data_IF_607323144194
#
_entry.id   IF_607323144194
#
_cell.length_a   1.000
_cell.length_b   1.000
_cell.length_c   1.000
_cell.angle_alpha   90.00
_cell.angle_beta   90.00
_cell.angle_gamma   90.00
#
_symmetry.space_group_name_H-M   'P 1'
#
loop_
_entity.id
_entity.type
_entity.pdbx_description
1 polymer ?
#
# COMPACT_ATOMS: atom_id res chain seq x y z
N UNK A 1 -25.16 11.20 -9.56
CA UNK A 1 -26.52 10.60 -8.71
C UNK A 1 -26.31 9.03 -8.96
N UNK A 2 -26.28 8.01 -8.49
CA UNK A 2 -26.42 6.62 -8.83
C UNK A 2 -27.81 6.74 -9.57
N UNK A 3 -28.48 6.13 -10.29
CA UNK A 3 -29.44 5.98 -11.16
C UNK A 3 -30.43 5.53 -10.54
N UNK A 4 -31.39 4.86 -10.07
CA UNK A 4 -32.46 4.27 -9.37
C UNK A 4 -32.61 2.90 -9.72
N UNK A 5 -32.85 2.03 -8.50
CA UNK A 5 -32.41 0.50 -9.23
C UNK A 5 -33.52 0.13 -10.53
N UNK A 6 -34.37 0.50 -11.43
CA UNK A 6 -35.48 0.56 -12.12
C UNK A 6 -34.61 0.67 -13.42
N UNK A 7 -33.81 2.14 -13.26
CA UNK A 7 -32.97 2.50 -14.33
C UNK A 7 -31.75 1.70 -14.57
N UNK A 8 -31.30 1.13 -13.49
CA UNK A 8 -29.73 0.48 -13.08
C UNK A 8 -29.93 -0.69 -13.94
N UNK A 9 -31.28 -1.67 -14.07
CA UNK A 9 -31.51 -2.69 -14.47
C UNK A 9 -31.91 -2.65 -16.04
N UNK A 10 -32.69 -1.46 -16.73
CA UNK A 10 -32.45 -1.56 -17.91
C UNK A 10 -31.90 -0.41 -18.79
N UNK A 11 -30.24 -0.51 -17.98
CA UNK A 11 -29.22 -0.05 -18.45
C UNK A 11 -28.28 -1.34 -18.43
N UNK A 12 -28.33 -2.68 -17.66
CA UNK A 12 -27.76 -3.30 -17.72
C UNK A 12 -28.60 -4.49 -18.68
N UNK A 13 -29.53 -4.47 -19.19
CA UNK A 13 -30.62 -5.17 -20.10
C UNK A 13 -29.86 -4.75 -21.28
N UNK A 14 -29.95 -3.49 -21.30
CA UNK A 14 -30.02 -2.38 -22.82
C UNK A 14 -28.41 -2.43 -22.82
N UNK A 15 -27.50 -3.13 -22.33
CA UNK A 15 -25.74 -3.46 -22.89
C UNK A 15 -26.04 -4.73 -23.13
N UNK A 16 -26.60 -5.95 -22.39
CA UNK A 16 -26.19 -7.23 -23.22
C UNK A 16 -27.37 -7.33 -24.35
N UNK A 17 -28.17 -5.91 -24.66
CA UNK A 17 -28.95 -6.18 -26.26
C UNK A 17 -27.78 -5.82 -27.06
N UNK A 18 -27.22 -4.68 -26.55
CA UNK A 18 -26.35 -4.03 -27.31
C UNK A 18 -25.13 -5.02 -27.56
N UNK A 19 -24.70 -5.92 -26.48
CA UNK A 19 -23.83 -6.66 -27.36
C UNK A 19 -24.35 -7.92 -28.33
N UNK A 20 -25.52 -8.12 -28.55
CA UNK A 20 -26.59 -9.29 -29.10
C UNK A 20 -27.04 -10.09 -28.69
N UNK A 21 -27.09 -10.23 -27.64
CA UNK A 21 -27.75 -10.81 -26.57
C UNK A 21 -29.29 -10.33 -26.65
N UNK A 22 -30.24 -11.51 -26.78
CA UNK A 22 -31.71 -10.50 -26.91
C UNK A 22 -32.50 -11.74 -25.96
N UNK A 23 -32.31 -13.00 -25.64
CA UNK A 23 -33.03 -13.93 -24.96
C UNK A 23 -33.36 -13.58 -23.60
N UNK A 24 -34.22 -13.65 -23.25
CA UNK A 24 -34.57 -12.89 -21.58
C UNK A 24 -34.35 -13.64 -21.03
N UNK A 25 -34.20 -15.11 -20.91
CA UNK A 25 -33.48 -15.96 -19.74
C UNK A 25 -31.80 -16.20 -19.45
N UNK A 26 -31.37 -15.62 -20.93
CA UNK A 26 -29.95 -15.72 -20.97
C UNK A 26 -29.36 -14.35 -20.20
N UNK A 27 -29.94 -13.35 -20.60
CA UNK A 27 -30.08 -12.06 -19.60
C UNK A 27 -30.22 -11.88 -18.34
N UNK A 28 -31.54 -12.62 -17.75
CA UNK A 28 -31.58 -12.85 -16.69
C UNK A 28 -30.67 -13.42 -15.98
N UNK A 29 -29.81 -14.48 -16.65
CA UNK A 29 -29.04 -15.32 -16.02
C UNK A 29 -27.26 -14.50 -15.98
N UNK A 30 -27.60 -13.90 -16.39
CA UNK A 30 -26.09 -12.74 -16.43
C UNK A 30 -26.30 -11.12 -15.73
N UNK A 31 -27.21 -10.61 -15.21
CA UNK A 31 -27.90 -10.05 -14.62
C UNK A 31 -28.11 -10.51 -13.00
N UNK A 32 -28.63 -11.50 -13.21
CA UNK A 32 -29.07 -12.36 -11.75
C UNK A 32 -30.13 -12.09 -11.07
N UNK A 33 -31.36 -11.62 -12.19
CA UNK A 33 -32.86 -11.90 -11.83
C UNK A 33 -33.59 -12.34 -12.55
N UNK A 34 -34.62 -12.41 -12.42
CA UNK A 34 -36.01 -13.35 -12.50
C UNK A 34 -36.03 -12.87 -14.14
N UNK A 35 -36.68 -14.53 -15.08
CA UNK A 35 -36.92 -14.24 -16.41
C UNK A 35 -38.22 -13.42 -16.78
N UNK A 36 -39.14 -13.53 -15.55
CA UNK A 36 -40.05 -12.94 -15.99
C UNK A 36 -39.67 -10.73 -15.21
N UNK A 37 -38.09 -10.75 -14.40
CA UNK A 37 -38.53 -9.43 -14.43
C UNK A 37 -37.41 -9.05 -15.80
N UNK A 38 -36.73 -9.79 -16.48
CA UNK A 38 -36.22 -9.13 -17.58
C UNK A 38 -37.58 -8.64 -18.48
N UNK A 39 -38.24 -9.49 -18.78
CA UNK A 39 -39.62 -9.26 -19.79
C UNK A 39 -41.06 -7.97 -19.38
N UNK A 40 -40.85 -7.64 -18.03
CA UNK A 40 -41.09 -6.58 -17.19
C UNK A 40 -40.12 -5.13 -17.58
N UNK A 41 -39.17 -5.14 -17.39
CA UNK A 41 -38.04 -3.91 -18.10
C UNK A 41 -38.38 -3.98 -19.24
N UNK A 42 -38.20 -4.71 -20.39
CA UNK A 42 -37.93 -5.48 -21.72
C UNK A 42 -39.29 -4.47 -22.16
N UNK A 43 -40.74 -4.54 -21.57
CA UNK A 43 -41.73 -4.27 -21.73
C UNK A 43 -41.51 -2.63 -21.72
N UNK A 44 -41.46 -1.81 -20.48
CA UNK A 44 -41.23 -0.87 -20.33
C UNK A 44 -40.06 -0.49 -21.11
N UNK A 45 -39.25 -0.56 -21.58
CA UNK A 45 -38.00 0.06 -22.76
C UNK A 45 -38.72 -0.14 -24.00
N UNK A 46 -39.52 -0.85 -24.49
CA UNK A 46 -40.53 -1.00 -25.66
C UNK A 46 -41.19 0.28 -25.66
N UNK A 47 -42.28 0.35 -24.53
CA UNK A 47 -42.92 1.54 -24.51
C UNK A 47 -42.26 2.97 -24.07
N UNK A 48 -41.17 3.18 -23.98
CA UNK A 48 -40.51 3.86 -23.63
C UNK A 48 -39.29 4.20 -25.44
N UNK A 49 -39.63 3.64 -25.82
CA UNK A 49 -39.35 3.27 -27.36
C UNK A 49 -37.31 3.57 -27.25
N UNK A 50 -37.06 2.89 -26.11
CA UNK A 50 -35.21 2.23 -26.30
C UNK A 50 -35.36 1.28 -26.86
N UNK A 51 -36.47 0.52 -27.21
CA UNK A 51 -36.32 -0.94 -27.99
C UNK A 51 -36.84 -1.45 -28.79
N UNK A 52 -36.98 -1.69 -30.30
CA UNK A 52 -38.01 -1.67 -31.52
C UNK A 52 -38.52 -2.90 -30.94
N UNK A 53 -39.49 -3.37 -31.50
CA UNK A 53 -40.47 -4.60 -31.57
C UNK A 53 -39.69 -5.91 -31.95
N UNK A 54 -38.36 -5.56 -32.34
CA UNK A 54 -37.32 -6.89 -32.80
C UNK A 54 -36.71 -7.36 -31.55
N UNK A 55 -36.63 -6.15 -30.91
CA UNK A 55 -35.65 -6.55 -29.21
C UNK A 55 -34.34 -5.44 -30.00
N UNK A 56 -34.59 -4.98 -30.75
CA UNK A 56 -32.87 -3.81 -31.07
C UNK A 56 -32.89 -2.75 -30.33
N UNK A 57 -31.61 -2.12 -29.84
CA UNK A 57 -31.69 -0.94 -29.10
C UNK A 57 -31.82 0.25 -30.15
N UNK A 58 -32.61 0.75 -29.82
CA UNK A 58 -32.84 1.72 -30.53
C UNK A 58 -32.27 3.17 -30.24
N UNK A 59 -32.32 4.45 -31.32
CA UNK A 59 -31.17 5.28 -31.26
C UNK A 59 -31.15 6.09 -30.07
N UNK A 60 -32.44 6.30 -29.29
CA UNK A 60 -33.33 6.71 -28.28
C UNK A 60 -32.58 5.61 -27.20
N UNK A 61 -32.58 4.69 -27.49
CA UNK A 61 -31.95 3.65 -25.99
C UNK A 61 -30.28 3.41 -26.68
N UNK A 62 -29.84 3.92 -27.25
CA UNK A 62 -28.54 3.89 -27.16
C UNK A 62 -28.16 5.51 -26.38
N UNK A 63 -28.89 6.18 -26.34
CA UNK A 63 -28.41 7.56 -26.23
C UNK A 63 -28.71 7.46 -24.43
N UNK A 64 -29.56 6.33 -23.89
CA UNK A 64 -30.24 6.56 -22.43
C UNK A 64 -29.25 5.59 -22.02
N UNK A 65 -28.61 4.75 -22.96
CA UNK A 65 -27.49 3.81 -22.50
C UNK A 65 -26.14 4.43 -21.79
N UNK A 66 -25.91 5.37 -23.08
CA UNK A 66 -24.42 6.15 -23.20
C UNK A 66 -24.36 7.29 -21.61
N UNK A 67 -26.00 7.76 -21.87
CA UNK A 67 -26.26 9.00 -21.13
C UNK A 67 -26.15 8.07 -18.83
N UNK A 68 -26.48 6.58 -19.15
CA UNK A 68 -26.84 5.92 -18.06
C UNK A 68 -25.30 5.63 -17.44
N UNK A 69 -24.30 4.95 -18.38
CA UNK A 69 -22.89 4.89 -17.99
C UNK A 69 -22.03 5.70 -18.06
N UNK A 70 -22.19 6.83 -18.42
CA UNK A 70 -21.48 7.97 -17.95
C UNK A 70 -22.08 8.81 -16.44
N UNK A 71 -23.30 8.42 -16.30
CA UNK A 71 -23.65 8.62 -15.08
C UNK A 71 -23.21 8.16 -13.86
N UNK A 72 -22.98 6.95 -14.17
CA UNK A 72 -22.83 5.70 -13.30
C UNK A 72 -21.10 6.34 -13.05
N UNK A 73 -20.40 6.03 -13.93
CA UNK A 73 -18.95 6.65 -13.99
C UNK A 73 -18.67 7.61 -13.10
N UNK A 74 -19.12 8.49 -13.63
CA UNK A 74 -19.21 10.00 -12.62
C UNK A 74 -19.45 9.79 -11.44
N UNK A 75 -20.63 8.81 -10.72
CA UNK A 75 -20.94 8.54 -9.23
C UNK A 75 -19.88 7.86 -8.46
N UNK A 76 -19.23 6.87 -9.35
CA UNK A 76 -18.09 6.04 -8.60
C UNK A 76 -16.83 6.93 -8.65
N UNK A 77 -16.50 7.64 -9.69
CA UNK A 77 -15.04 8.84 -9.61
C UNK A 77 -15.64 9.62 -8.39
N UNK A 78 -16.60 10.39 -8.45
CA UNK A 78 -16.93 11.18 -6.57
C UNK A 78 -16.97 10.20 -5.78
N UNK A 79 -17.13 8.97 -5.89
CA UNK A 79 -17.42 8.46 -4.13
C UNK A 79 -15.94 7.83 -4.07
N UNK A 80 -14.80 7.29 -5.16
CA UNK A 80 -13.50 7.19 -4.33
C UNK A 80 -12.99 8.29 -4.00
N UNK A 81 -13.64 9.05 -5.23
CA UNK A 81 -12.53 10.61 -4.52
C UNK A 81 -13.08 11.39 -2.90
N UNK A 82 -14.03 11.06 -3.14
CA UNK A 82 -14.73 11.63 -1.22
C UNK A 82 -13.48 10.44 -0.34
N UNK A 83 -13.80 9.28 -0.63
CA UNK A 83 -13.18 7.82 0.30
C UNK A 83 -11.76 8.68 0.45
N UNK A 84 -11.41 8.82 -0.73
CA UNK A 84 -9.38 9.64 -0.45
C UNK A 84 -9.66 10.47 0.18
N UNK A 85 -10.81 11.32 0.40
CA UNK A 85 -9.98 12.68 0.53
C UNK A 85 -10.39 12.75 2.61
N UNK A 86 -11.03 11.26 3.02
CA UNK A 86 -11.53 10.98 4.44
C UNK A 86 -9.64 10.53 5.18
N UNK A 87 -9.20 10.02 4.57
CA UNK A 87 -7.54 9.48 4.87
C UNK A 87 -6.42 10.60 4.86
N UNK A 88 -6.53 11.36 5.50
CA UNK A 88 -5.10 12.37 5.72
C UNK A 88 -3.92 11.71 6.21
N UNK A 89 -3.11 11.69 5.14
CA UNK A 89 -1.85 11.18 5.65
C UNK A 89 -0.88 12.24 6.04
N UNK A 90 0.01 12.05 7.54
CA UNK A 90 1.09 12.66 8.03
C UNK A 90 2.11 12.73 6.89
N UNK A 91 2.74 13.69 6.08
CA UNK A 91 4.20 13.67 5.58
C UNK A 91 4.98 15.13 6.22
N UNK A 92 6.28 14.47 5.44
CA UNK A 92 7.38 16.14 6.18
C UNK A 92 7.60 16.41 4.94
N UNK A 93 7.50 17.78 5.40
CA UNK A 93 7.20 18.56 4.11
C UNK A 93 8.92 18.67 3.49
N UNK A 94 9.26 18.60 2.43
CA UNK A 94 10.51 19.00 1.54
C UNK A 94 10.47 19.87 0.82
N UNK A 95 10.65 21.30 1.53
CA UNK A 95 10.66 22.58 0.75
C UNK A 95 8.97 23.22 1.61
N UNK A 96 8.97 24.39 0.81
CA UNK A 96 7.66 24.80 1.30
C UNK A 96 6.49 24.41 0.19
N UNK A 97 5.27 24.78 0.87
CA UNK A 97 4.15 23.58 0.20
C UNK A 97 2.78 24.79 0.78
N UNK A 98 2.08 24.80 -0.10
CA UNK A 98 1.12 25.56 0.28
C UNK A 98 0.25 24.81 0.42
N UNK A 99 -1.08 25.10 0.79
CA UNK A 99 -2.36 24.68 0.95
C UNK A 99 -3.26 24.39 -0.22
N UNK A 100 -3.47 23.20 -0.64
CA UNK A 100 -3.83 22.65 -2.00
C UNK A 100 -3.18 22.55 -3.18
N UNK A 101 -2.02 22.85 -2.71
CA UNK A 101 -0.63 22.50 -3.72
C UNK A 101 -0.90 20.91 -4.02
N UNK A 102 -0.75 20.63 -5.40
CA UNK A 102 -0.19 18.99 -5.82
C UNK A 102 1.26 18.93 -5.34
N UNK A 103 1.10 17.69 -4.51
CA UNK A 103 2.85 17.27 -3.86
C UNK A 103 3.18 15.97 -4.14
N UNK A 104 4.53 15.50 -4.61
CA UNK A 104 4.82 14.30 -4.78
C UNK A 104 4.98 13.55 -3.88
N UNK A 105 4.82 12.56 -3.47
CA UNK A 105 4.93 11.55 -1.71
C UNK A 105 6.67 10.63 -2.28
N UNK A 106 7.26 10.46 -1.35
CA UNK A 106 8.00 9.64 -1.23
C UNK A 106 8.41 9.43 -0.24
N UNK A 107 8.94 8.23 -0.36
CA UNK A 107 10.03 7.42 1.29
C UNK A 107 11.02 7.56 1.17
N UNK A 108 11.63 8.37 2.38
CA UNK A 108 13.26 8.59 2.92
C UNK A 108 13.63 8.16 4.01
N UNK A 109 14.42 7.66 4.40
CA UNK A 109 14.67 7.04 5.87
C UNK A 109 13.50 6.57 6.82
N UNK A 110 12.72 5.70 6.03
CA UNK A 110 11.29 5.11 6.68
C UNK A 110 10.23 6.25 6.97
N UNK A 111 10.52 7.11 6.81
CA UNK A 111 9.20 8.45 6.58
C UNK A 111 8.91 8.88 5.37
N UNK A 112 7.50 9.52 5.41
CA UNK A 112 7.01 9.96 4.15
C UNK A 112 7.37 11.28 4.24
N UNK A 113 7.56 11.43 3.07
CA UNK A 113 7.90 12.79 2.54
C UNK A 113 7.21 13.52 1.30
N UNK A 114 6.78 14.91 1.43
CA UNK A 114 5.85 15.62 0.64
C UNK A 114 6.61 16.74 -0.49
N UNK A 115 6.86 16.37 -1.94
CA UNK A 115 7.51 17.84 -2.33
C UNK A 115 6.37 18.59 -3.19
N UNK A 116 6.51 20.01 -3.85
CA UNK A 116 5.45 20.75 -4.70
C UNK A 116 6.63 20.31 -5.74
N UNK A 117 7.39 19.55 -5.55
CA UNK A 117 8.43 20.25 -7.58
C UNK A 117 7.80 18.88 -8.05
N UNK A 118 7.77 18.97 -9.52
CA UNK A 118 7.47 18.33 -10.32
C UNK A 118 8.03 16.79 -10.61
N UNK A 119 7.43 16.11 -10.83
CA UNK A 119 8.40 14.55 -10.74
C UNK A 119 7.03 13.08 -11.03
N UNK A 120 7.88 11.97 -11.00
CA UNK A 120 7.17 10.47 -11.55
C UNK A 120 6.69 10.08 -9.72
N UNK A 121 5.96 9.32 -9.75
CA UNK A 121 5.48 8.89 -8.39
C UNK A 121 3.97 8.80 -8.08
N UNK A 122 3.95 8.93 -6.94
CA UNK A 122 2.63 8.80 -6.24
C UNK A 122 2.28 10.40 -6.14
N UNK A 123 1.31 10.68 -6.37
CA UNK A 123 0.74 12.52 -5.79
C UNK A 123 -0.18 12.45 -4.77
N UNK A 124 -0.56 13.74 -4.05
CA UNK A 124 -1.42 14.55 -3.52
C UNK A 124 -1.45 15.63 -3.26
N UNK A 125 -2.62 15.96 -2.62
CA UNK A 125 -2.91 16.94 -1.95
C UNK A 125 -2.93 17.56 -0.88
N UNK A 126 -2.16 18.83 -0.68
CA UNK A 126 -1.59 19.62 0.67
C UNK A 126 -3.14 19.98 1.43
N UNK A 127 -3.53 20.07 2.31
CA UNK A 127 -4.29 20.51 3.48
C UNK A 127 -4.26 21.65 4.74
N UNK A 128 -2.70 21.72 4.03
CA UNK A 128 -2.59 22.90 5.28
C UNK A 128 -1.24 23.55 4.10
N UNK A 129 -0.83 24.78 4.66
CA UNK A 129 1.18 25.48 5.04
C UNK A 129 1.85 24.55 5.99
N UNK A 130 3.27 24.23 4.98
CA UNK A 130 4.11 23.97 5.60
C UNK A 130 5.39 24.31 4.89
N UNK A 131 6.61 24.67 5.70
CA UNK A 131 8.01 24.75 5.66
C UNK A 131 8.50 24.01 5.59
N UNK A 132 9.96 23.54 5.27
CA UNK A 132 11.17 22.58 5.03
C UNK A 132 10.85 21.70 6.39
N UNK A 133 10.92 20.57 6.83
CA UNK A 133 11.04 19.66 7.86
C UNK A 133 9.34 19.59 8.47
N UNK A 134 8.32 20.39 8.08
CA UNK A 134 6.95 20.60 9.37
C UNK A 134 6.54 19.74 8.66
N UNK A 135 5.58 19.48 9.23
CA UNK A 135 4.18 17.85 9.30
C UNK A 135 3.28 18.60 7.82
N UNK A 136 2.69 18.12 6.89
CA UNK A 136 1.66 18.58 5.77
C UNK A 136 1.38 17.40 5.66
N UNK A 137 -0.40 17.54 6.22
CA UNK A 137 -1.81 16.74 5.70
C UNK A 137 -1.64 16.47 4.32
N UNK A 138 -1.46 15.34 3.66
CA UNK A 138 -2.06 15.12 2.52
C UNK A 138 -2.95 14.47 2.15
N UNK A 139 -3.99 14.42 1.40
CA UNK A 139 -5.39 13.88 0.74
C UNK A 139 -5.31 13.15 -0.26
N UNK A 140 -6.11 12.78 -0.91
CA UNK A 140 -6.25 12.40 -2.19
C UNK A 140 -5.26 11.78 -3.47
N UNK A 141 -4.69 10.73 -2.54
CA UNK A 141 -3.41 10.00 -2.98
C UNK A 141 -3.56 9.11 -4.27
N UNK A 142 -2.61 9.34 -5.07
CA UNK A 142 -2.95 8.97 -6.56
C UNK A 142 -1.84 8.12 -6.93
N UNK A 143 -1.78 7.20 -7.48
CA UNK A 143 -0.28 5.92 -7.55
C UNK A 143 0.14 5.26 -6.73
N UNK A 144 1.25 4.55 -6.17
CA UNK A 144 1.90 3.56 -5.64
C UNK A 144 2.94 4.26 -5.11
N UNK A 145 3.21 4.72 -3.98
CA UNK A 145 4.34 5.16 -3.22
C UNK A 145 5.62 4.06 -3.04
N UNK A 146 6.20 4.50 -4.14
CA UNK A 146 7.12 3.24 -4.27
C UNK A 146 8.11 3.08 -2.78
N UNK A 147 8.13 2.00 -2.02
CA UNK A 147 9.22 1.90 -1.22
C UNK A 147 10.22 0.77 -1.23
N UNK A 148 11.42 0.79 -1.33
CA UNK A 148 12.69 0.18 -1.92
C UNK A 148 12.47 -0.46 -0.44
N UNK A 149 11.56 -2.11 -0.14
CA UNK A 149 12.38 -3.04 1.13
C UNK A 149 13.07 -2.83 1.51
N UNK A 150 13.54 -3.10 3.02
CA UNK A 150 14.70 -3.04 3.98
C UNK A 150 15.01 -5.27 4.30
N UNK A 151 16.42 -5.13 4.41
CA UNK A 151 17.14 -6.28 5.00
C UNK A 151 16.87 -6.44 6.22
N UNK A 152 16.94 -7.14 6.59
CA UNK A 152 17.14 -7.43 8.32
C UNK A 152 18.42 -8.51 8.59
N UNK A 153 19.60 -8.10 8.65
CA UNK A 153 20.75 -9.25 9.10
C UNK A 153 20.98 -9.40 10.28
N UNK A 154 20.33 -10.81 10.89
CA UNK A 154 21.19 -10.87 12.46
C UNK A 154 22.29 -11.86 12.12
N UNK A 155 23.25 -10.93 13.66
CA UNK A 155 24.09 -12.17 13.51
C UNK A 155 24.32 -12.39 15.20
N UNK A 156 23.94 -13.46 14.85
CA UNK A 156 24.61 -14.67 16.08
C UNK A 156 25.97 -14.70 16.38
N UNK A 157 26.23 -13.89 17.36
CA UNK A 157 27.50 -14.36 18.11
C UNK A 157 27.70 -15.55 18.91
N UNK A 158 29.23 -15.98 18.94
CA UNK A 158 29.36 -17.28 19.60
C UNK A 158 28.83 -17.02 20.94
N UNK A 159 29.16 -18.32 21.68
CA UNK A 159 28.69 -18.50 23.29
C UNK A 159 29.79 -17.35 23.90
N UNK A 160 30.11 -17.05 25.20
CA UNK A 160 30.39 -16.06 26.05
C UNK A 160 31.86 -16.58 26.09
N UNK A 161 31.76 -17.75 26.92
CA UNK A 161 33.08 -18.42 26.82
C UNK A 161 33.84 -18.95 25.93
N UNK A 162 33.68 -18.49 24.44
CA UNK A 162 34.17 -18.24 23.05
C UNK A 162 34.83 -16.77 22.58
N UNK A 163 34.18 -16.52 23.48
CA UNK A 163 33.93 -14.61 22.66
C UNK A 163 35.54 -14.14 22.62
N UNK A 164 36.30 -14.46 23.53
CA UNK A 164 38.08 -14.16 23.61
C UNK A 164 38.62 -14.29 22.05
N UNK A 165 38.60 -15.77 21.77
CA UNK A 165 39.60 -16.39 21.19
C UNK A 165 39.34 -16.16 19.13
N UNK A 166 37.73 -15.68 19.18
CA UNK A 166 37.77 -16.13 17.47
C UNK A 166 37.15 -14.77 16.91
N UNK A 167 37.09 -13.51 17.84
CA UNK A 167 36.06 -12.55 17.27
C UNK A 167 36.54 -11.19 16.62
N UNK A 168 36.88 -11.08 14.99
CA UNK A 168 37.16 -10.17 14.11
C UNK A 168 36.06 -9.05 14.57
N UNK A 169 36.61 -8.33 15.60
CA UNK A 169 35.70 -7.02 15.57
C UNK A 169 35.35 -5.63 14.22
N UNK A 170 36.71 -6.03 13.13
CA UNK A 170 36.47 -5.15 12.47
C UNK A 170 35.81 -5.61 10.92
N UNK A 171 35.81 -7.40 11.03
CA UNK A 171 34.52 -7.87 9.96
C UNK A 171 33.84 -7.42 10.28
N UNK A 172 32.87 -7.35 11.56
CA UNK A 172 31.72 -7.11 12.13
C UNK A 172 31.32 -5.74 11.77
N UNK A 173 32.26 -4.87 11.84
CA UNK A 173 32.27 -3.49 11.94
C UNK A 173 32.02 -2.71 9.95
N UNK A 174 33.06 -3.83 9.74
CA UNK A 174 32.83 -3.23 8.09
C UNK A 174 30.82 -4.16 7.62
N UNK A 175 30.75 -4.94 7.56
CA UNK A 175 29.43 -5.78 7.87
C UNK A 175 28.37 -4.82 8.01
N UNK A 176 28.56 -3.83 9.08
CA UNK A 176 27.33 -2.89 9.88
C UNK A 176 27.64 -1.46 8.65
N UNK A 177 28.72 -1.20 8.10
CA UNK A 177 29.02 0.28 7.17
C UNK A 177 28.71 -0.30 5.58
N UNK A 178 29.13 -1.32 5.21
CA UNK A 178 28.76 -1.71 3.68
C UNK A 178 27.37 -1.10 2.88
N UNK A 179 26.16 -0.85 3.55
CA UNK A 179 24.96 -1.15 3.22
C UNK A 179 24.65 0.55 3.33
N UNK A 180 25.33 1.59 3.42
CA UNK A 180 24.17 2.86 3.92
C UNK A 180 23.81 2.59 5.06
N UNK A 181 23.20 3.70 5.11
CA UNK A 181 22.35 4.54 6.57
C UNK A 181 21.53 2.79 7.23
N UNK A 182 21.98 1.90 7.95
CA UNK A 182 21.12 0.63 8.43
C UNK A 182 21.22 0.79 9.77
N UNK A 183 20.28 0.66 10.18
CA UNK A 183 19.82 0.84 12.00
C UNK A 183 20.41 -0.30 12.24
N UNK A 184 21.54 -0.16 13.93
CA UNK A 184 22.07 -1.49 14.50
C UNK A 184 21.05 -1.66 15.28
N UNK A 185 21.07 -2.86 15.80
CA UNK A 185 20.08 -3.64 17.04
C UNK A 185 21.38 -4.41 17.93
N UNK A 186 21.11 -4.53 19.24
CA UNK A 186 22.17 -5.27 19.97
C UNK A 186 20.99 -5.88 21.00
N UNK A 187 20.97 -7.16 21.07
CA UNK A 187 20.31 -8.37 21.81
C UNK A 187 20.96 -8.76 22.52
N UNK A 188 21.47 -9.09 24.30
CA UNK A 188 22.15 -9.47 25.21
C UNK A 188 23.29 -8.66 25.38
N UNK A 189 23.87 -9.25 26.82
CA UNK A 189 24.95 -8.40 27.26
C UNK A 189 26.03 -8.38 26.54
N UNK A 190 26.40 -9.73 26.04
CA UNK A 190 27.61 -9.51 25.01
C UNK A 190 27.55 -8.90 24.04
N UNK A 191 26.09 -8.78 22.88
CA UNK A 191 26.36 -8.45 21.76
C UNK A 191 26.44 -6.53 22.13
N UNK A 192 25.70 -6.22 23.58
CA UNK A 192 26.26 -5.00 24.49
C UNK A 192 27.57 -4.11 24.20
N UNK A 193 28.41 -5.11 24.76
CA UNK A 193 29.49 -5.35 25.37
C UNK A 193 30.67 -4.71 24.18
N UNK A 194 30.06 -5.57 23.11
CA UNK A 194 30.79 -5.82 21.50
C UNK A 194 30.72 -4.18 20.75
N UNK A 195 29.39 -3.66 20.73
CA UNK A 195 29.01 -2.58 20.07
C UNK A 195 29.89 -1.59 20.60
N UNK A 196 30.02 -1.36 22.71
CA UNK A 196 30.45 -0.34 23.00
C UNK A 196 32.11 -0.19 23.39
N UNK A 197 32.74 -1.46 22.72
CA UNK A 197 34.08 -1.80 22.38
C UNK A 197 34.51 -1.54 21.19
N UNK A 198 34.07 -1.37 20.42
CA UNK A 198 33.92 -1.21 19.31
C UNK A 198 33.59 0.19 18.50
N UNK A 199 33.10 1.05 19.55
CA UNK A 199 32.62 2.30 19.49
C UNK A 199 31.42 2.50 18.94
N UNK A 200 30.84 1.69 18.68
CA UNK A 200 29.34 2.10 18.12
C UNK A 200 28.11 1.82 19.06
N UNK A 201 27.52 3.22 18.71
CA UNK A 201 26.12 3.30 19.64
C UNK A 201 25.07 2.32 18.68
N UNK A 202 24.17 1.35 19.36
CA UNK A 202 23.03 0.86 18.89
C UNK A 202 21.98 1.76 19.27
N UNK A 203 21.17 1.85 17.40
CA UNK A 203 20.24 2.65 17.37
C UNK A 203 18.84 2.06 18.12
N UNK A 204 18.65 0.21 18.32
CA UNK A 204 18.04 -0.46 18.38
C UNK A 204 18.06 -1.15 19.90
N UNK A 205 18.41 -0.64 21.16
CA UNK A 205 18.66 -1.91 22.32
C UNK A 205 17.68 -2.81 22.80
N UNK A 206 16.43 -1.61 22.59
CA UNK A 206 14.92 -2.66 23.29
C UNK A 206 14.56 -3.19 21.88
N UNK A 207 13.68 -3.96 21.96
CA UNK A 207 12.85 -4.88 20.95
C UNK A 207 13.31 -4.75 19.73
N UNK A 208 14.77 -5.48 20.08
CA UNK A 208 15.15 -4.58 18.30
C UNK A 208 15.32 -5.54 16.98
N UNK A 209 14.55 -7.07 16.99
CA UNK A 209 14.17 -7.74 16.15
C UNK A 209 13.14 -7.00 15.39
N UNK A 210 11.77 -6.54 16.57
CA UNK A 210 11.00 -6.40 15.97
C UNK A 210 10.81 -4.92 15.34
N UNK A 211 11.65 -4.18 15.58
CA UNK A 211 12.01 -2.70 15.48
C UNK A 211 12.82 -2.61 14.18
N UNK A 212 13.70 -4.07 13.47
CA UNK A 212 14.23 -4.11 12.32
C UNK A 212 13.45 -4.55 11.44
N UNK A 213 12.23 -5.00 11.73
CA UNK A 213 11.33 -5.70 10.71
C UNK A 213 10.15 -4.34 10.47
N UNK A 214 10.05 -3.64 11.59
CA UNK A 214 9.24 -2.58 10.94
C UNK A 214 9.95 -1.42 10.47
N UNK A 215 10.97 -1.06 10.67
CA UNK A 215 12.11 -0.12 9.69
C UNK A 215 12.19 -1.03 8.16
N UNK A 216 12.33 -2.16 8.18
CA UNK A 216 12.61 -2.88 6.96
C UNK A 216 11.57 -2.72 6.05
N UNK A 217 9.79 -2.81 6.33
CA UNK A 217 8.98 -2.25 5.79
C UNK A 217 9.19 -0.72 5.10
N UNK A 218 9.34 0.06 6.39
CA UNK A 218 9.61 1.44 5.74
C UNK A 218 10.72 1.69 4.58
N UNK A 219 11.31 0.74 4.50
CA UNK A 219 12.16 0.85 3.86
C UNK A 219 13.87 0.97 4.42
N UNK A 220 14.08 0.60 6.01
CA UNK A 220 15.40 0.75 6.22
C UNK A 220 15.81 -0.05 6.58
N UNK A 221 16.98 -0.66 5.74
CA UNK A 221 17.28 -1.88 6.63
C UNK A 221 18.15 -2.25 7.87
N UNK A 222 18.38 -2.96 8.69
CA UNK A 222 18.85 -3.12 10.33
C UNK A 222 19.72 -4.25 10.37
N UNK A 223 21.16 -4.11 11.00
CA UNK A 223 21.38 -5.40 11.55
C UNK A 223 21.45 -5.56 12.39
N UNK A 224 20.82 -6.58 13.59
CA UNK A 224 20.88 -6.71 14.77
C UNK A 224 22.30 -7.79 15.06
N UNK A 225 23.05 -7.80 16.08
CA UNK A 225 23.94 -8.07 17.05
C UNK A 225 22.77 -9.14 18.00
N UNK A 226 23.31 -10.42 18.01
CA UNK A 226 22.89 -11.00 19.26
C UNK A 226 23.54 -11.85 19.83
N UNK A 227 23.47 -12.47 20.70
CA UNK A 227 24.56 -13.16 21.93
C UNK A 227 23.46 -14.37 21.53
N UNK A 228 24.30 -15.33 21.68
CA UNK A 228 24.04 -16.87 20.97
C UNK A 228 22.79 -17.38 22.35
N UNK A 229 23.14 -16.96 23.25
CA UNK A 229 22.05 -17.69 24.26
C UNK A 229 20.52 -16.89 24.13
N UNK A 230 20.90 -15.25 23.75
CA UNK A 230 19.36 -15.22 23.46
C UNK A 230 18.67 -15.18 22.34
N UNK A 231 19.42 -15.77 20.99
CA UNK A 231 19.21 -16.27 19.81
C UNK A 231 17.80 -17.08 20.10
N UNK A 232 18.27 -18.24 20.82
CA UNK A 232 17.46 -19.53 20.96
C UNK A 232 16.03 -19.12 21.56
N UNK A 233 15.49 -17.78 21.70
CA UNK A 233 14.34 -17.51 22.60
C UNK A 233 14.02 -16.32 21.20
N UNK A 234 14.84 -16.11 20.16
CA UNK A 234 13.83 -15.08 19.08
C UNK A 234 13.85 -15.91 18.01
N UNK A 235 13.71 -17.35 17.65
CA UNK A 235 13.71 -18.28 16.51
C UNK A 235 12.65 -18.07 16.50
N UNK A 236 11.20 -18.33 17.23
CA UNK A 236 9.82 -18.37 17.12
C UNK A 236 9.40 -17.08 16.55
N UNK A 237 9.59 -15.84 17.48
CA UNK A 237 9.72 -14.06 17.06
C UNK A 237 10.03 -13.73 15.63
N UNK A 238 11.17 -14.26 15.40
CA UNK A 238 11.72 -13.91 14.27
C UNK A 238 10.38 -15.07 12.79
N UNK A 239 10.21 -15.84 13.28
CA UNK A 239 9.36 -16.88 12.23
C UNK A 239 7.98 -16.24 12.12
N UNK A 240 7.41 -15.60 13.47
CA UNK A 240 6.09 -15.42 12.89
C UNK A 240 6.27 -13.50 12.78
N UNK A 241 6.86 -12.52 12.64
CA UNK A 241 7.90 -11.90 12.08
C UNK A 241 7.71 -11.63 10.40
N UNK A 242 7.87 -12.62 9.80
CA UNK A 242 8.43 -13.01 8.77
C UNK A 242 7.29 -13.69 7.94
N UNK A 243 6.47 -14.33 9.01
CA UNK A 243 4.83 -14.46 8.38
C UNK A 243 3.94 -13.51 8.19
N UNK A 244 4.24 -12.15 9.18
CA UNK A 244 3.29 -11.28 9.47
C UNK A 244 4.43 -10.22 8.17
N UNK A 245 5.12 -9.95 7.78
CA UNK A 245 6.04 -9.22 6.96
C UNK A 245 6.44 -9.38 5.90
N UNK A 246 5.99 -10.28 5.40
CA UNK A 246 6.70 -11.51 4.08
C UNK A 246 7.65 -10.79 3.22
N UNK A 247 7.41 -9.46 2.61
CA UNK A 247 8.39 -8.73 1.78
C UNK A 247 9.71 -8.66 2.64
N UNK A 248 9.81 -8.11 3.96
CA UNK A 248 10.90 -8.32 4.70
C UNK A 248 12.05 -9.52 4.55
N UNK A 249 13.11 -9.34 3.67
CA UNK A 249 14.20 -10.17 3.44
C UNK A 249 15.28 -10.51 4.79
N UNK A 250 15.64 -11.80 5.46
CA UNK A 250 15.86 -11.66 6.63
C UNK A 250 17.25 -12.96 6.35
N UNK A 251 17.98 -12.34 7.25
CA UNK A 251 19.56 -12.81 6.60
C UNK A 251 20.15 -13.59 8.19
N UNK A 252 20.40 -14.55 8.34
CA UNK A 252 21.08 -15.21 9.50
C UNK A 252 22.30 -15.58 9.26
N UNK A 253 23.55 -14.85 9.87
CA UNK A 253 24.71 -15.39 10.26
C UNK A 253 25.09 -16.14 11.39
N UNK A 254 25.97 -16.53 11.43
CA UNK A 254 26.63 -17.39 12.98
C UNK A 254 27.90 -17.24 12.77
N UNK A 255 28.60 -16.02 14.20
CA UNK A 255 29.86 -16.37 14.08
C UNK A 255 30.91 -17.29 14.73
#
# INVERSE_FOLDING_TARGET
MLPDQGTLTQIMILLHIFDGEKKPSAIAKNIGITVQGVQYHMKIMAGKGLIDSGGNITKEGFNFLDTGLSSMRDFVSQSIARLDDVVTWEAIASGRIASGDEVRLEMRDGYLYASASPGKGATGRSRNDAEDGDIVAVTSINGIINVKIGTVSVIVLPDAENLSKNLDLNSITGELHENGKTLLGSIGEEAYVICRKSGIIPDLEYASIHSAFEAGIRGVSSTVLVSNRRFHYLISDIKDLQNRYRDVNVRIKYL
#
